data_IF_869612682960
#
_entry.id   IF_869612682960
#
_cell.length_a   1.000
_cell.length_b   1.000
_cell.length_c   1.000
_cell.angle_alpha   90.00
_cell.angle_beta   90.00
_cell.angle_gamma   90.00
#
_symmetry.space_group_name_H-M   'P 1'
#
loop_
_entity.id
_entity.type
_entity.pdbx_description
1 polymer ?
#
# COMPACT_ATOMS: atom_id res chain seq x y z
N UNK A 1 -36.54 41.33 40.40
CA UNK A 1 -36.89 41.95 39.12
C UNK A 1 -35.40 41.10 38.09
N UNK A 2 -35.18 40.19 37.13
CA UNK A 2 -34.49 39.83 36.76
C UNK A 2 -34.20 40.42 35.31
N UNK A 3 -34.49 41.27 34.40
CA UNK A 3 -34.64 41.37 32.77
C UNK A 3 -34.23 40.78 31.84
N UNK A 4 -34.67 40.23 31.18
CA UNK A 4 -34.31 38.79 30.23
C UNK A 4 -33.69 39.52 29.46
N UNK A 5 -32.46 40.05 29.03
CA UNK A 5 -31.77 40.47 27.87
C UNK A 5 -31.90 40.00 26.33
N UNK A 6 -32.86 40.47 25.52
CA UNK A 6 -32.80 39.40 24.36
C UNK A 6 -32.24 40.30 23.37
N UNK A 7 -30.91 39.35 23.08
CA UNK A 7 -30.20 39.34 22.26
C UNK A 7 -30.83 39.46 20.50
N UNK A 8 -30.42 40.30 19.68
CA UNK A 8 -31.21 40.51 18.32
C UNK A 8 -30.82 38.79 17.76
N UNK A 9 -31.86 38.61 16.66
CA UNK A 9 -31.15 37.23 15.81
C UNK A 9 -30.07 37.78 15.01
N UNK A 10 -29.53 38.28 14.58
CA UNK A 10 -28.39 38.49 14.05
C UNK A 10 -26.97 38.40 14.56
N UNK A 11 -27.11 38.91 16.12
CA UNK A 11 -26.34 38.39 17.03
C UNK A 11 -26.21 37.05 17.10
N UNK A 12 -27.32 36.22 17.32
CA UNK A 12 -27.08 34.92 17.62
C UNK A 12 -26.74 34.23 16.32
N UNK A 13 -27.28 34.30 15.38
CA UNK A 13 -26.89 34.21 13.88
C UNK A 13 -25.44 33.95 13.75
N UNK A 14 -24.95 35.11 13.89
CA UNK A 14 -23.27 34.64 13.62
C UNK A 14 -22.78 34.51 14.95
N UNK A 15 -22.79 34.40 16.29
CA UNK A 15 -22.38 33.71 17.50
C UNK A 15 -22.43 32.16 16.94
N UNK A 16 -23.77 31.60 16.12
CA UNK A 16 -23.56 30.21 15.88
C UNK A 16 -22.98 29.68 14.35
N UNK A 17 -22.38 30.94 13.91
CA UNK A 17 -21.84 30.70 12.38
C UNK A 17 -19.74 30.82 12.77
N UNK A 18 -19.94 31.56 13.87
CA UNK A 18 -18.48 31.49 14.01
C UNK A 18 -18.54 30.44 15.17
N UNK A 19 -19.50 29.68 16.09
CA UNK A 19 -19.22 28.87 16.93
C UNK A 19 -18.74 27.15 15.79
N UNK A 20 -19.47 27.50 14.56
CA UNK A 20 -19.23 26.76 13.74
C UNK A 20 -17.82 26.26 12.94
N UNK A 21 -17.52 27.07 12.63
CA UNK A 21 -15.68 28.12 12.37
C UNK A 21 -14.82 27.35 13.08
N UNK A 22 -15.15 27.50 14.52
CA UNK A 22 -14.00 26.63 15.62
C UNK A 22 -13.76 25.08 15.85
N UNK A 23 -15.23 25.01 15.39
CA UNK A 23 -15.51 23.22 15.77
C UNK A 23 -14.90 22.63 14.76
N UNK A 24 -14.22 22.96 13.59
CA UNK A 24 -13.75 21.82 12.43
C UNK A 24 -12.25 21.63 12.31
N UNK A 25 -11.65 22.19 13.39
CA UNK A 25 -10.13 21.85 13.54
C UNK A 25 -9.88 20.70 13.96
N UNK A 26 -10.62 19.21 13.18
CA UNK A 26 -9.87 18.01 13.48
C UNK A 26 -8.42 18.23 13.11
N UNK A 27 -7.75 18.46 14.50
CA UNK A 27 -6.17 18.42 14.06
C UNK A 27 -6.05 16.37 13.86
N UNK A 28 -5.41 16.30 12.12
CA UNK A 28 -5.20 14.91 11.91
C UNK A 28 -4.09 14.94 12.82
N UNK A 29 -4.12 13.99 14.06
CA UNK A 29 -3.03 12.88 14.35
C UNK A 29 -2.22 12.54 13.10
N UNK A 30 -0.94 12.77 12.86
CA UNK A 30 -0.10 11.88 12.22
C UNK A 30 0.07 10.71 12.43
N UNK A 31 1.21 10.13 11.65
CA UNK A 31 1.38 8.38 11.93
C UNK A 31 2.63 8.48 11.04
N UNK A 32 2.66 7.20 10.93
CA UNK A 32 3.82 6.47 10.37
C UNK A 32 3.79 6.26 8.50
N UNK A 33 4.32 6.55 8.07
CA UNK A 33 4.28 6.61 6.45
C UNK A 33 5.27 6.03 5.49
N UNK A 34 5.03 5.48 4.46
CA UNK A 34 6.18 5.13 3.56
C UNK A 34 6.49 6.00 1.74
N UNK A 35 7.21 6.63 1.81
CA UNK A 35 6.96 7.51 0.47
C UNK A 35 6.80 6.67 -0.69
N UNK A 36 6.70 5.61 -0.81
CA UNK A 36 6.24 4.50 -2.01
C UNK A 36 5.34 3.54 -1.60
N UNK A 37 4.29 2.80 -2.65
CA UNK A 37 3.33 2.17 -2.29
C UNK A 37 4.35 0.45 -2.90
N UNK A 38 5.13 0.77 -3.85
CA UNK A 38 5.78 -0.28 -4.33
C UNK A 38 7.30 -0.06 -4.43
N UNK A 39 8.29 -0.73 -4.53
CA UNK A 39 9.60 -0.54 -4.74
C UNK A 39 10.24 -1.60 -5.70
N UNK A 40 10.75 -0.88 -6.90
CA UNK A 40 11.59 -1.77 -7.89
C UNK A 40 13.13 -2.11 -7.67
N UNK A 41 13.72 -2.91 -7.57
CA UNK A 41 15.22 -3.10 -6.96
C UNK A 41 15.85 -3.75 -8.41
N UNK A 42 16.04 -3.14 -8.67
CA UNK A 42 16.60 -3.05 -10.57
C UNK A 42 17.77 -4.17 -10.32
N UNK A 43 18.12 -5.12 -10.96
CA UNK A 43 19.71 -5.94 -10.93
C UNK A 43 21.36 -4.88 -11.54
N UNK A 44 20.47 -4.02 -12.65
CA UNK A 44 22.29 -2.92 -12.78
C UNK A 44 22.17 -2.19 -11.73
N UNK A 45 21.52 -1.76 -10.25
CA UNK A 45 21.25 -0.94 -9.59
C UNK A 45 22.02 -1.64 -8.10
N UNK A 46 23.22 -1.04 -7.21
CA UNK A 46 23.56 -1.51 -5.84
C UNK A 46 22.36 -1.19 -5.09
N UNK A 47 21.39 -0.96 -4.90
CA UNK A 47 20.56 -0.48 -4.02
C UNK A 47 19.46 0.06 -4.74
N UNK A 48 18.22 -0.34 -3.65
CA UNK A 48 17.20 0.77 -3.96
C UNK A 48 16.53 1.48 -2.62
N UNK A 49 16.06 2.45 -3.08
CA UNK A 49 16.01 3.81 -1.82
C UNK A 49 14.75 3.56 -1.43
N UNK A 50 14.59 3.65 -0.41
CA UNK A 50 13.23 3.67 0.14
C UNK A 50 12.94 5.04 1.66
N UNK A 51 12.04 6.02 1.91
CA UNK A 51 12.00 6.76 2.59
C UNK A 51 10.58 6.25 3.43
N UNK A 52 10.87 6.59 5.25
CA UNK A 52 9.77 6.30 5.79
C UNK A 52 9.93 7.52 6.83
N UNK A 53 8.37 8.30 7.17
CA UNK A 53 8.58 9.39 8.02
C UNK A 53 7.38 9.18 9.07
N UNK A 54 7.49 9.99 10.22
CA UNK A 54 6.56 10.08 11.12
C UNK A 54 5.80 12.08 10.92
N UNK A 55 5.15 11.90 10.89
CA UNK A 55 4.26 12.98 10.89
C UNK A 55 3.24 13.06 12.14
N UNK A 56 3.76 12.41 13.35
CA UNK A 56 2.81 12.83 14.69
C UNK A 56 3.86 13.90 15.03
N UNK A 57 3.08 15.10 15.45
CA UNK A 57 4.10 15.64 16.72
C UNK A 57 4.80 15.63 17.74
N UNK A 58 4.35 14.79 18.55
CA UNK A 58 5.02 14.38 19.90
C UNK A 58 4.91 12.99 19.90
N UNK A 59 4.97 12.06 19.38
CA UNK A 59 5.21 10.55 19.05
C UNK A 59 6.25 10.00 18.58
N UNK A 60 7.51 9.80 19.26
CA UNK A 60 8.46 9.20 18.30
C UNK A 60 8.06 7.47 18.25
N UNK A 61 8.73 7.15 17.32
CA UNK A 61 8.24 5.46 17.00
C UNK A 61 9.71 5.18 17.03
N UNK A 62 10.01 3.76 17.29
CA UNK A 62 10.79 3.15 16.63
C UNK A 62 10.58 2.14 16.00
N UNK A 63 11.32 2.39 14.86
CA UNK A 63 11.15 1.91 13.66
C UNK A 63 11.84 0.53 13.00
N UNK A 64 10.94 -0.65 12.84
CA UNK A 64 11.87 -2.09 12.20
C UNK A 64 11.60 -2.00 10.89
N UNK A 65 12.63 -2.58 9.88
CA UNK A 65 12.46 -3.01 8.35
C UNK A 65 13.18 -3.83 8.19
N UNK A 66 12.66 -4.77 7.20
CA UNK A 66 13.09 -5.76 6.70
C UNK A 66 12.20 -6.67 5.61
N UNK A 67 13.07 -7.29 4.75
CA UNK A 67 12.47 -8.07 3.19
C UNK A 67 11.80 -9.63 3.87
N UNK A 68 10.76 -9.63 3.19
CA UNK A 68 10.37 -11.10 3.41
C UNK A 68 9.79 -12.17 2.02
N UNK A 69 9.68 -13.38 2.17
CA UNK A 69 9.53 -13.50 0.37
C UNK A 69 7.71 -13.83 0.72
N UNK A 70 7.34 -13.48 1.75
CA UNK A 70 5.94 -13.96 1.76
C UNK A 70 5.04 -12.73 2.23
N UNK A 71 3.78 -12.23 2.23
CA UNK A 71 3.45 -10.95 2.44
C UNK A 71 3.14 -10.71 3.79
N UNK A 72 2.76 -12.32 4.55
CA UNK A 72 2.37 -12.37 6.21
C UNK A 72 4.00 -11.86 6.64
N UNK A 73 4.83 -11.33 5.89
CA UNK A 73 6.14 -10.77 6.58
C UNK A 73 7.32 -12.11 7.10
N UNK A 74 7.27 -13.33 6.24
CA UNK A 74 8.16 -14.48 6.80
C UNK A 74 8.79 -14.83 5.29
N UNK A 75 9.16 -15.55 5.67
CA UNK A 75 10.44 -16.40 4.35
C UNK A 75 11.79 -16.32 4.19
N UNK A 76 12.75 -16.56 3.90
CA UNK A 76 14.19 -15.91 3.72
C UNK A 76 14.27 -15.22 2.30
N UNK A 77 14.88 -14.45 2.28
CA UNK A 77 15.38 -13.51 1.10
C UNK A 77 16.94 -12.93 0.85
N UNK A 78 17.33 -12.88 -0.34
CA UNK A 78 18.47 -12.13 -0.34
C UNK A 78 18.82 -11.41 0.14
N UNK A 79 17.46 -10.07 0.72
CA UNK A 79 17.47 -8.39 0.45
C UNK A 79 17.63 -8.58 1.94
N UNK A 80 18.68 -7.72 2.14
CA UNK A 80 18.37 -6.70 3.66
C UNK A 80 18.15 -5.20 3.50
N UNK A 81 18.20 -4.37 4.63
CA UNK A 81 17.24 -3.58 4.74
C UNK A 81 18.08 -2.32 5.92
N UNK A 82 18.97 -1.40 5.34
CA UNK A 82 19.65 -0.35 6.30
C UNK A 82 19.66 0.83 6.21
N UNK A 83 18.93 1.59 7.77
CA UNK A 83 19.36 0.51 9.18
C UNK A 83 18.00 -0.20 9.24
N UNK A 84 17.88 -1.51 9.80
CA UNK A 84 16.88 -2.34 10.09
C UNK A 84 16.16 -1.99 11.38
N UNK A 85 16.52 -1.42 12.39
CA UNK A 85 16.01 -0.66 13.46
C UNK A 85 16.67 0.38 13.56
N UNK A 86 15.86 2.07 14.09
CA UNK A 86 16.29 2.71 14.51
C UNK A 86 15.12 3.54 14.99
N UNK A 87 15.29 4.93 15.86
CA UNK A 87 14.67 5.71 16.51
C UNK A 87 13.82 6.56 15.26
N UNK A 88 12.77 6.73 14.68
CA UNK A 88 11.85 8.14 14.32
C UNK A 88 11.46 9.06 15.28
N UNK A 89 11.80 10.27 15.48
CA UNK A 89 11.89 11.32 16.06
C UNK A 89 10.46 12.03 15.43
N UNK A 90 9.53 12.56 16.41
CA UNK A 90 8.10 13.63 15.47
C UNK A 90 8.41 14.24 14.34
N UNK A 91 7.65 14.24 13.33
CA UNK A 91 8.22 15.51 12.05
C UNK A 91 8.91 14.71 11.19
N UNK A 92 9.86 13.62 11.91
CA UNK A 92 11.13 12.77 11.15
C UNK A 92 11.24 12.50 10.16
N UNK A 93 11.92 12.40 9.56
CA UNK A 93 12.15 11.24 8.03
C UNK A 93 13.55 10.93 8.02
N UNK A 94 13.44 9.35 7.74
CA UNK A 94 14.52 8.69 7.38
C UNK A 94 14.62 7.39 6.00
N UNK A 95 15.64 7.77 5.87
CA UNK A 95 16.00 7.24 4.21
C UNK A 95 16.45 5.88 4.83
N UNK A 96 15.96 4.54 3.93
CA UNK A 96 16.58 3.44 4.10
C UNK A 96 17.17 2.38 2.96
N UNK A 97 18.15 2.24 2.72
CA UNK A 97 18.86 1.82 2.00
C UNK A 97 18.41 -0.22 1.52
N UNK A 98 18.23 -0.64 0.67
CA UNK A 98 17.49 -1.93 0.24
C UNK A 98 18.68 -2.54 -0.34
N UNK A 99 19.57 -3.69 -0.25
CA UNK A 99 20.28 -4.12 -0.67
C UNK A 99 20.37 -5.66 -0.80
N UNK A 100 20.99 -6.20 -1.97
CA UNK A 100 20.70 -7.77 -1.69
C UNK A 100 21.63 -8.24 -2.72
N UNK A 101 21.75 -9.79 -2.56
CA UNK A 101 22.52 -10.52 -3.41
C UNK A 101 21.48 -12.03 -4.70
N UNK A 102 21.76 -11.09 -5.53
CA UNK A 102 20.85 -11.44 -6.57
C UNK A 102 21.36 -12.09 -7.81
N UNK A 103 21.86 -13.15 -7.56
CA UNK A 103 22.72 -14.04 -8.12
C UNK A 103 21.90 -15.53 -8.41
N UNK A 104 21.38 -15.79 -7.30
CA UNK A 104 20.96 -16.77 -7.76
C UNK A 104 19.13 -16.52 -7.91
N UNK A 105 18.88 -15.58 -8.56
CA UNK A 105 17.31 -15.57 -8.57
C UNK A 105 17.28 -15.43 -10.10
N UNK A 106 15.85 -15.49 -10.39
CA UNK A 106 15.67 -15.72 -12.04
C UNK A 106 15.95 -14.37 -12.90
N UNK A 107 16.94 -14.59 -14.13
CA UNK A 107 17.35 -13.97 -14.88
C UNK A 107 16.21 -13.40 -16.10
N UNK A 108 14.96 -14.54 -16.40
CA UNK A 108 13.96 -14.44 -17.62
C UNK A 108 12.65 -13.47 -17.00
N UNK A 109 12.86 -13.16 -15.77
CA UNK A 109 11.51 -13.17 -15.23
C UNK A 109 11.66 -11.96 -13.59
N UNK A 110 11.00 -11.30 -13.70
CA UNK A 110 10.45 -10.21 -12.32
C UNK A 110 10.48 -11.35 -10.57
N UNK A 111 11.16 -11.45 -9.73
CA UNK A 111 11.04 -11.30 -8.92
C UNK A 111 9.94 -10.89 -7.67
N UNK A 112 9.16 -11.25 -6.81
CA UNK A 112 8.22 -10.67 -6.00
C UNK A 112 8.81 -11.02 -4.30
N UNK A 113 8.83 -9.66 -3.26
CA UNK A 113 9.37 -10.16 -2.25
C UNK A 113 8.54 -8.76 -1.32
N UNK A 114 8.43 -8.87 -0.20
CA UNK A 114 7.84 -7.47 0.50
C UNK A 114 9.13 -7.03 1.53
N UNK A 115 8.60 -5.36 1.55
CA UNK A 115 9.34 -4.85 2.16
C UNK A 115 7.66 -5.03 3.48
N UNK A 116 8.54 -4.78 4.43
CA UNK A 116 7.51 -4.40 5.90
C UNK A 116 8.86 -3.65 6.57
N UNK A 117 7.59 -2.48 7.25
CA UNK A 117 8.01 -1.34 8.34
C UNK A 117 6.92 -1.76 9.03
N UNK A 118 7.81 -1.68 10.27
CA UNK A 118 6.65 -1.25 11.45
C UNK A 118 7.24 -0.49 12.47
N UNK A 119 6.02 0.24 12.61
CA UNK A 119 6.16 1.78 13.77
C UNK A 119 6.00 1.34 15.02
N UNK A 120 6.51 1.09 16.21
CA UNK A 120 6.12 0.76 17.58
C UNK A 120 6.06 2.37 18.32
N UNK A 121 5.37 2.52 18.74
CA UNK A 121 4.72 3.85 19.47
C UNK A 121 5.89 4.11 20.85
N UNK A 122 7.20 5.04 20.52
CA UNK A 122 7.71 4.93 22.36
C UNK A 122 6.34 5.67 23.51
N UNK A 123 6.22 4.69 24.60
CA UNK A 123 5.63 4.88 25.88
C UNK A 123 6.54 5.90 26.31
N UNK A 124 5.37 6.88 26.59
CA UNK A 124 5.66 7.82 28.19
C UNK A 124 7.23 7.23 28.62
N UNK A 125 7.87 8.24 29.16
CA UNK A 125 8.80 7.78 30.45
C UNK A 125 8.02 7.05 31.34
N UNK A 126 8.98 6.02 31.90
CA UNK A 126 7.90 5.51 33.37
C UNK A 126 8.22 7.06 34.60
N UNK A 127 7.51 7.22 34.96
CA UNK A 127 7.62 8.64 35.80
C UNK A 127 6.44 9.19 35.42
N UNK A 128 5.64 9.24 34.94
CA UNK A 128 4.07 10.04 34.93
C UNK A 128 3.32 8.51 35.46
N UNK A 129 3.36 7.24 36.12
CA UNK A 129 2.58 6.85 37.17
C UNK A 129 2.66 7.32 38.65
N UNK A 130 1.33 7.59 39.38
CA UNK A 130 1.09 7.89 40.40
C UNK A 130 1.16 8.98 41.00
N UNK A 131 0.53 9.84 40.47
CA UNK A 131 -0.25 10.67 41.16
C UNK A 131 -1.66 10.91 40.68
N UNK A 132 -2.64 10.43 41.53
CA UNK A 132 -4.18 10.29 41.18
C UNK A 132 -4.44 8.59 40.44
N UNK A 133 -5.53 7.90 41.94
CA UNK A 133 -5.74 7.07 41.26
C UNK A 133 -6.93 6.80 40.26
N UNK A 134 -6.43 7.00 39.01
CA UNK A 134 -6.86 6.29 37.88
C UNK A 134 -6.79 5.27 37.39
N UNK A 135 -6.95 3.92 37.51
CA UNK A 135 -7.20 2.89 36.56
C UNK A 135 -7.04 3.29 35.03
N UNK A 136 -6.28 3.87 34.55
CA UNK A 136 -6.06 4.21 32.85
C UNK A 136 -5.71 2.76 32.13
N UNK A 137 -6.41 1.70 31.70
CA UNK A 137 -6.26 0.75 30.48
C UNK A 137 -5.65 1.88 29.50
N UNK A 138 -4.48 1.79 28.97
CA UNK A 138 -3.85 2.34 27.45
C UNK A 138 -3.64 1.09 26.31
N UNK A 139 -4.22 1.58 25.63
CA UNK A 139 -4.40 0.72 24.30
C UNK A 139 -2.79 1.38 23.65
N UNK A 140 -1.85 0.41 23.20
CA UNK A 140 -0.73 0.90 22.07
C UNK A 140 -0.86 0.16 21.00
N UNK A 141 -0.87 0.75 19.56
CA UNK A 141 -0.91 0.32 18.44
C UNK A 141 0.49 0.36 18.18
N UNK A 142 0.93 -0.66 17.58
CA UNK A 142 2.27 -0.79 16.30
C UNK A 142 1.38 -0.45 15.00
N UNK A 143 1.97 0.21 14.31
CA UNK A 143 1.48 0.38 12.58
C UNK A 143 2.39 -0.09 11.66
N UNK A 144 1.81 -1.41 11.27
CA UNK A 144 2.57 -2.01 10.54
C UNK A 144 1.99 -2.19 8.80
N UNK A 145 3.21 -1.29 7.54
CA UNK A 145 3.07 -1.10 6.44
C UNK A 145 3.84 -2.29 5.31
N UNK A 146 3.19 -3.10 4.61
CA UNK A 146 3.98 -4.21 3.88
C UNK A 146 3.43 -3.77 2.39
N UNK A 147 4.66 -3.41 1.68
CA UNK A 147 4.84 -3.07 0.14
C UNK A 147 5.41 -4.58 -0.24
N UNK A 148 5.27 -4.54 -1.90
CA UNK A 148 5.94 -5.40 -2.65
C UNK A 148 7.02 -4.71 -2.84
N UNK A 149 7.86 -5.26 -3.27
CA UNK A 149 9.33 -5.26 -3.64
C UNK A 149 9.52 -6.14 -4.96
N UNK A 150 9.41 -5.85 -5.99
CA UNK A 150 10.18 -6.36 -7.11
C UNK A 150 10.90 -6.54 -7.39
N UNK A 151 12.04 -7.46 -8.08
CA UNK A 151 13.44 -7.51 -8.34
C UNK A 151 13.01 -7.93 -9.37
N UNK A 152 13.90 -6.85 -10.60
CA UNK A 152 14.11 -6.62 -12.03
C UNK A 152 15.26 -7.32 -12.67
N UNK A 153 15.45 -8.43 -13.16
CA UNK A 153 16.74 -8.71 -13.93
C UNK A 153 16.39 -7.27 -15.23
N UNK A 154 18.12 -6.89 -15.54
CA UNK A 154 18.61 -6.72 -16.62
C UNK A 154 18.36 -7.27 -18.32
N UNK A 155 17.64 -6.80 -19.05
CA UNK A 155 17.31 -7.29 -20.59
C UNK A 155 15.90 -8.03 -20.53
N UNK A 156 15.03 -7.93 -19.64
CA UNK A 156 13.77 -8.36 -19.66
C UNK A 156 13.37 -7.74 -21.39
N UNK A 157 12.61 -8.49 -21.95
CA UNK A 157 11.47 -7.87 -23.20
C UNK A 157 10.63 -7.23 -22.50
N UNK A 158 10.50 -6.20 -23.80
CA UNK A 158 9.52 -5.11 -23.27
C UNK A 158 9.39 -4.04 -22.41
N UNK A 159 8.51 -3.40 -22.02
CA UNK A 159 8.15 -2.83 -20.48
C UNK A 159 7.13 -2.93 -19.47
N UNK A 160 7.07 -2.82 -18.36
CA UNK A 160 5.82 -2.95 -17.62
C UNK A 160 4.50 -2.42 -18.47
N UNK A 161 4.88 -1.22 -19.09
CA UNK A 161 3.57 -0.76 -19.54
C UNK A 161 3.14 -1.44 -20.84
N UNK A 162 4.24 -2.15 -21.54
CA UNK A 162 3.84 -2.70 -22.51
C UNK A 162 3.19 -4.32 -22.03
N UNK A 163 3.65 -4.80 -20.90
CA UNK A 163 3.03 -5.97 -20.26
C UNK A 163 1.49 -5.62 -19.81
N UNK A 164 0.98 -4.68 -19.05
CA UNK A 164 -0.01 -4.16 -18.70
C UNK A 164 -1.23 -4.56 -20.34
N UNK A 165 -0.82 -3.84 -21.08
CA UNK A 165 -1.34 -3.82 -22.22
C UNK A 165 -1.34 -5.13 -23.40
N UNK A 166 -0.63 -5.89 -23.07
CA UNK A 166 -0.36 -7.47 -23.83
C UNK A 166 -1.38 -8.79 -22.91
N UNK A 167 -2.01 -8.27 -21.93
CA UNK A 167 -2.44 -9.04 -21.40
C UNK A 167 -3.85 -9.97 -21.95
N UNK A 168 -3.93 -11.20 -22.24
CA UNK A 168 -4.81 -11.58 -23.14
C UNK A 168 -6.23 -12.41 -22.37
N UNK A 169 -7.11 -12.24 -22.56
CA UNK A 169 -8.39 -12.25 -21.99
C UNK A 169 -9.22 -13.61 -22.73
N UNK A 170 -9.60 -14.60 -22.13
CA UNK A 170 -10.19 -15.46 -23.15
C UNK A 170 -10.96 -16.57 -21.84
N UNK A 171 -12.25 -16.79 -22.87
CA UNK A 171 -14.04 -17.77 -22.05
C UNK A 171 -12.94 -19.08 -21.73
N UNK A 172 -13.47 -19.18 -20.37
CA UNK A 172 -12.77 -20.19 -19.84
C UNK A 172 -14.35 -20.22 -18.68
N UNK A 173 -14.49 -22.23 -18.67
CA UNK A 173 -15.24 -22.47 -17.97
C UNK A 173 -15.15 -22.32 -16.53
N UNK A 174 -16.30 -21.31 -15.94
CA UNK A 174 -16.48 -20.98 -14.88
C UNK A 174 -16.11 -19.52 -14.51
N UNK A 175 -15.38 -18.65 -15.45
CA UNK A 175 -15.32 -17.43 -16.13
C UNK A 175 -14.32 -16.81 -16.89
N UNK A 176 -13.65 -15.71 -17.02
CA UNK A 176 -12.64 -15.40 -17.71
C UNK A 176 -11.25 -15.65 -17.16
N UNK A 177 -10.20 -16.25 -18.38
CA UNK A 177 -8.96 -16.54 -18.10
C UNK A 177 -8.37 -15.38 -18.61
N UNK A 178 -7.40 -15.23 -17.52
CA UNK A 178 -6.65 -13.70 -18.33
C UNK A 178 -5.14 -14.81 -17.98
N UNK A 179 -4.42 -13.91 -19.77
CA UNK A 179 -2.74 -14.57 -19.48
C UNK A 179 -1.78 -13.32 -19.20
N UNK A 180 -1.16 -14.03 -18.80
CA UNK A 180 0.38 -12.95 -18.80
C UNK A 180 1.32 -13.26 -19.45
N UNK A 181 1.49 -12.67 -20.41
CA UNK A 181 2.86 -14.00 -21.29
C UNK A 181 4.05 -13.09 -20.83
N UNK A 182 4.25 -12.11 -20.07
CA UNK A 182 5.52 -10.84 -20.10
C UNK A 182 6.22 -11.51 -18.81
N UNK A 183 7.38 -11.01 -18.65
CA UNK A 183 8.39 -11.46 -17.94
C UNK A 183 7.96 -10.31 -16.54
N UNK A 184 6.91 -9.45 -16.69
CA UNK A 184 6.53 -8.67 -15.36
C UNK A 184 4.95 -9.14 -14.77
N UNK A 185 5.37 -9.19 -12.90
CA UNK A 185 4.33 -9.23 -12.33
C UNK A 185 3.17 -8.13 -12.66
N UNK A 186 2.09 -8.08 -12.75
CA UNK A 186 0.89 -7.15 -13.06
C UNK A 186 -0.12 -7.68 -11.64
N UNK A 187 -0.32 -5.77 -11.13
CA UNK A 187 -1.42 -5.95 -10.33
C UNK A 187 -2.04 -5.42 -10.31
N UNK A 188 -3.50 -5.66 -10.40
CA UNK A 188 -4.60 -5.44 -10.55
C UNK A 188 -5.19 -4.45 -9.85
N UNK A 189 -5.63 -3.46 -9.79
CA UNK A 189 -6.63 -2.75 -8.71
C UNK A 189 -7.95 -2.82 -9.06
N UNK A 190 -8.52 -3.53 -10.54
CA UNK A 190 -9.97 -3.27 -10.96
C UNK A 190 -9.91 -4.75 -12.21
N UNK A 191 -10.46 -5.62 -12.41
CA UNK A 191 -11.16 -6.10 -13.54
C UNK A 191 -12.39 -5.77 -13.81
N UNK A 192 -13.31 -5.69 -14.33
CA UNK A 192 -14.50 -5.87 -14.98
C UNK A 192 -14.98 -6.12 -16.07
N UNK A 193 -15.58 -7.60 -16.16
CA UNK A 193 -16.44 -8.24 -17.52
C UNK A 193 -17.63 -7.47 -18.05
N UNK A 194 -17.85 -7.27 -18.93
CA UNK A 194 -18.93 -6.26 -19.40
C UNK A 194 -19.29 -5.15 -18.39
N UNK A 195 -18.68 -4.45 -17.59
CA UNK A 195 -18.51 -3.68 -16.35
C UNK A 195 -19.03 -4.36 -15.30
N UNK A 196 -18.99 -5.35 -14.89
CA UNK A 196 -19.32 -6.19 -13.66
C UNK A 196 -18.27 -6.14 -13.23
N UNK A 197 -18.27 -5.75 -11.97
CA UNK A 197 -16.29 -6.30 -11.16
C UNK A 197 -15.96 -7.36 -10.56
N UNK A 198 -15.18 -7.73 -11.03
CA UNK A 198 -14.42 -9.06 -10.71
C UNK A 198 -14.19 -9.02 -9.03
N UNK A 199 -14.72 -9.78 -8.17
CA UNK A 199 -13.98 -9.85 -6.96
C UNK A 199 -12.70 -10.64 -6.20
N UNK A 200 -11.60 -9.94 -5.63
CA UNK A 200 -10.68 -10.51 -5.65
C UNK A 200 -10.91 -11.32 -4.27
N UNK A 201 -9.71 -12.83 -3.98
CA UNK A 201 -9.54 -12.96 -3.02
C UNK A 201 -8.54 -14.50 -3.14
N UNK A 202 -8.07 -14.76 -1.64
CA UNK A 202 -7.08 -15.51 -1.52
C UNK A 202 -6.93 -16.89 -3.15
N UNK A 203 -8.12 -17.32 -3.97
CA UNK A 203 -7.93 -17.83 -4.99
C UNK A 203 -8.54 -17.48 -6.15
N UNK A 204 -8.75 -15.63 -5.97
CA UNK A 204 -8.42 -14.83 -7.43
C UNK A 204 -7.82 -13.74 -6.86
N UNK A 205 -6.34 -13.99 -7.34
CA UNK A 205 -5.40 -13.05 -6.61
C UNK A 205 -5.44 -11.84 -7.49
N UNK A 206 -5.20 -10.73 -6.90
CA UNK A 206 -5.26 -9.45 -7.23
C UNK A 206 -3.94 -9.24 -8.33
N UNK A 207 -2.69 -10.14 -7.92
CA UNK A 207 -1.57 -10.01 -8.83
C UNK A 207 -1.49 -11.32 -9.66
N UNK A 208 -0.87 -11.13 -10.48
CA UNK A 208 -0.75 -12.08 -11.87
C UNK A 208 0.88 -12.00 -11.89
N UNK A 209 1.48 -13.45 -12.13
CA UNK A 209 2.94 -13.46 -11.71
C UNK A 209 3.17 -13.66 -13.41
N UNK A 210 4.22 -13.52 -13.93
CA UNK A 210 5.02 -13.74 -14.82
C UNK A 210 4.99 -15.16 -15.54
N UNK A 211 4.03 -15.13 -17.18
CA UNK A 211 4.19 -15.58 -17.68
C UNK A 211 2.98 -17.28 -16.61
N UNK A 212 2.38 -16.46 -16.42
CA UNK A 212 1.25 -17.39 -16.05
C UNK A 212 -0.78 -16.71 -16.01
N UNK A 213 -1.14 -17.50 -16.14
CA UNK A 213 -2.80 -17.60 -16.09
C UNK A 213 -3.71 -17.73 -15.12
N UNK A 214 -4.45 -16.96 -14.88
CA UNK A 214 -5.62 -17.36 -14.04
C UNK A 214 -7.01 -16.96 -14.38
N UNK A 215 -8.21 -17.77 -13.85
CA UNK A 215 -9.18 -17.68 -14.48
C UNK A 215 -9.84 -17.03 -13.07
N UNK A 216 -10.57 -16.06 -13.69
CA UNK A 216 -11.10 -15.03 -12.94
C UNK A 216 -12.45 -15.09 -12.92
N UNK A 217 -13.02 -15.25 -11.97
CA UNK A 217 -15.14 -15.52 -12.06
C UNK A 217 -15.86 -14.41 -12.59
N UNK A 218 -16.71 -14.59 -13.82
CA UNK A 218 -17.61 -14.28 -14.79
C UNK A 218 -19.21 -15.23 -14.86
N UNK A 219 -20.03 -14.79 -14.51
CA UNK A 219 -21.37 -15.54 -13.82
C UNK A 219 -21.56 -15.20 -16.44
N UNK A 220 -22.61 -16.12 -16.86
CA UNK A 220 -21.97 -16.15 -18.51
C UNK A 220 -20.93 -16.07 -18.82
N UNK A 221 -19.78 -15.97 -18.74
CA UNK A 221 -18.90 -15.92 -19.62
C UNK A 221 -18.89 -16.18 -20.84
N UNK A 222 -19.61 -16.70 -21.67
CA UNK A 222 -19.45 -17.56 -22.80
C UNK A 222 -20.19 -16.38 -23.65
N UNK A 223 -21.04 -15.49 -22.91
CA UNK A 223 -21.59 -14.42 -23.85
C UNK A 223 -20.60 -13.02 -23.85
N UNK A 224 -20.02 -13.24 -22.48
CA UNK A 224 -19.07 -11.54 -22.37
C UNK A 224 -18.32 -11.66 -23.63
N UNK A 225 -18.16 -9.82 -24.06
CA UNK A 225 -17.26 -9.58 -25.01
C UNK A 225 -16.34 -8.40 -24.80
N UNK A 226 -16.27 -7.81 -23.38
CA UNK A 226 -15.69 -6.84 -23.29
C UNK A 226 -15.06 -7.09 -21.86
N UNK A 227 -13.87 -6.62 -21.44
CA UNK A 227 -12.95 -6.20 -20.39
C UNK A 227 -12.66 -5.18 -20.59
N UNK A 228 -12.34 -4.62 -18.93
CA UNK A 228 -11.72 -3.32 -18.77
C UNK A 228 -11.01 -4.07 -17.15
N UNK A 229 -9.71 -3.22 -17.64
CA UNK A 229 -8.67 -3.36 -16.21
C UNK A 229 -7.82 -2.30 -16.23
N UNK A 230 -7.72 -2.66 -14.40
CA UNK A 230 -6.63 -1.18 -13.97
C UNK A 230 -5.91 -1.66 -13.51
N UNK A 231 -4.37 -1.72 -13.04
CA UNK A 231 -3.26 -1.93 -12.88
C UNK A 231 -2.47 -0.93 -12.10
N UNK A 232 -1.69 -1.39 -11.20
CA UNK A 232 -0.78 -0.16 -10.47
C UNK A 232 0.35 -0.46 -11.33
N UNK A 233 1.15 0.79 -11.57
CA UNK A 233 2.59 0.70 -12.17
C UNK A 233 3.36 1.18 -11.38
N UNK A 234 4.64 1.28 -11.86
CA UNK A 234 6.05 1.06 -11.46
C UNK A 234 6.04 2.11 -10.17
N UNK A 235 5.37 3.51 -10.95
CA UNK A 235 5.31 4.68 -9.40
C UNK A 235 4.22 4.80 -8.33
N UNK A 236 3.45 3.88 -8.38
CA UNK A 236 2.51 3.62 -7.61
C UNK A 236 1.04 3.86 -8.05
N UNK A 237 1.23 4.82 -9.46
CA UNK A 237 -0.15 5.43 -9.70
C UNK A 237 -0.99 4.39 -10.49
N UNK A 238 -1.87 4.52 -10.97
CA UNK A 238 -3.16 3.56 -11.67
C UNK A 238 -3.38 4.05 -13.26
N UNK A 239 -3.42 2.52 -13.67
CA UNK A 239 -3.73 2.95 -15.20
C UNK A 239 -5.05 2.38 -15.57
N UNK A 240 -5.44 2.61 -16.64
CA UNK A 240 -6.84 2.14 -17.26
C UNK A 240 -6.70 1.58 -18.81
N UNK A 241 -7.03 0.55 -18.91
CA UNK A 241 -6.82 -0.27 -20.12
C UNK A 241 -8.63 -0.90 -20.18
N UNK A 242 -8.63 -1.38 -21.32
CA UNK A 242 -10.02 -1.99 -21.89
C UNK A 242 -9.50 -3.17 -23.03
N UNK A 243 -10.31 -3.86 -23.30
CA UNK A 243 -10.43 -4.84 -24.74
C UNK A 243 -11.16 -5.74 -24.71
N UNK A 244 -11.01 -6.71 -25.71
CA UNK A 244 -11.67 -7.84 -26.40
C UNK A 244 -11.89 -8.87 -25.33
N UNK A 245 -12.93 -9.94 -24.86
CA UNK A 245 -12.59 -11.10 -24.94
C UNK A 245 -12.60 -12.25 -25.86
N UNK A 246 -11.49 -12.75 -25.83
CA UNK A 246 -11.32 -14.09 -27.38
C UNK A 246 -11.85 -15.43 -26.67
#
# INVERSE_FOLDING_TARGET
MISKLRLPNIIVKSLVFAAFLFASQSQAEGGFGINATRIIFLQDKAEAIVSVRNTTTNIPYLVTAKISSTVDGKGKTPFYVSPPLFRLDPQGTNTLRILGDTRQLQTDRESVFYFNASAIPGSNAPGQRFESAKISGGLVYAIGNTIKLFYRPTGLVGTPELAYKALRFTHAPGGVQVSNNSPYHISFTQIKVDGIPVTFSANHPQMLAPFSTHVYPAQNSQNKKKVEWAVINDLGGGDNFNGTIQ
#
